data_IF_300904707415
#
_entry.id   IF_300904707415
#
_cell.length_a   1.000
_cell.length_b   1.000
_cell.length_c   1.000
_cell.angle_alpha   90.00
_cell.angle_beta   90.00
_cell.angle_gamma   90.00
#
_symmetry.space_group_name_H-M   'P 1'
#
loop_
_entity.id
_entity.type
_entity.pdbx_description
1 polymer ?
#
# COMPACT_ATOMS: atom_id res chain seq x y z
N UNK A 1 -47.62 46.85 -51.31
CA UNK A 1 -46.97 45.12 -51.10
C UNK A 1 -45.83 45.28 -50.47
N UNK A 2 -45.56 44.92 -49.47
CA UNK A 2 -44.29 44.71 -48.59
C UNK A 2 -44.54 43.36 -48.19
N UNK A 3 -42.92 43.22 -48.53
CA UNK A 3 -42.68 41.49 -48.23
C UNK A 3 -41.85 41.58 -47.45
N UNK A 4 -42.43 40.09 -45.90
CA UNK A 4 -41.68 39.83 -44.69
C UNK A 4 -40.92 39.16 -44.90
N UNK A 5 -39.43 39.58 -44.97
CA UNK A 5 -38.11 38.23 -44.81
C UNK A 5 -38.44 37.45 -43.70
N UNK A 6 -38.63 36.64 -43.05
CA UNK A 6 -38.87 35.75 -42.36
C UNK A 6 -37.17 35.00 -41.81
N UNK A 7 -36.48 35.24 -41.23
CA UNK A 7 -35.14 35.50 -41.03
C UNK A 7 -35.10 33.91 -39.66
N UNK A 8 -34.74 32.79 -40.39
CA UNK A 8 -34.38 31.73 -39.71
C UNK A 8 -33.37 31.63 -38.63
N UNK A 9 -33.07 32.40 -37.44
CA UNK A 9 -32.10 31.90 -36.50
C UNK A 9 -31.82 30.27 -36.58
N UNK A 10 -30.71 29.51 -36.89
CA UNK A 10 -29.96 28.22 -36.87
C UNK A 10 -29.60 28.37 -35.36
N UNK A 11 -30.46 27.83 -34.74
CA UNK A 11 -29.52 27.38 -33.29
C UNK A 11 -28.36 26.54 -33.41
N UNK A 12 -27.40 26.56 -33.08
CA UNK A 12 -26.32 26.06 -32.80
C UNK A 12 -26.51 24.86 -31.53
N UNK A 13 -26.87 24.22 -31.38
CA UNK A 13 -26.60 23.33 -30.01
C UNK A 13 -25.30 22.61 -29.79
N UNK A 14 -24.47 23.45 -28.57
CA UNK A 14 -23.01 22.78 -28.25
C UNK A 14 -23.91 21.94 -27.28
N UNK A 15 -23.76 20.73 -27.81
CA UNK A 15 -23.74 19.62 -26.92
C UNK A 15 -22.19 19.39 -26.45
N UNK A 16 -22.24 19.94 -24.77
CA UNK A 16 -21.00 19.89 -24.20
C UNK A 16 -20.83 18.20 -23.59
N UNK A 17 -20.00 17.32 -24.23
CA UNK A 17 -20.18 15.75 -23.87
C UNK A 17 -19.34 15.81 -22.48
N UNK A 18 -19.89 15.63 -21.76
CA UNK A 18 -18.88 15.45 -20.31
C UNK A 18 -18.00 14.31 -20.58
N UNK A 19 -16.61 14.22 -20.95
CA UNK A 19 -15.95 13.15 -20.85
C UNK A 19 -15.50 12.69 -19.09
N UNK A 20 -16.93 11.73 -19.06
CA UNK A 20 -16.65 11.26 -17.60
C UNK A 20 -15.44 10.31 -17.53
N UNK A 21 -13.91 10.41 -17.11
CA UNK A 21 -13.13 9.81 -17.32
C UNK A 21 -13.32 8.54 -16.32
N UNK A 22 -13.22 7.38 -16.33
CA UNK A 22 -13.32 6.42 -15.81
C UNK A 22 -11.76 6.71 -14.82
N UNK A 23 -11.70 7.24 -13.30
CA UNK A 23 -10.66 6.94 -12.34
C UNK A 23 -10.37 5.81 -12.33
N UNK A 24 -9.35 5.50 -12.95
CA UNK A 24 -8.79 3.90 -12.51
C UNK A 24 -8.27 3.78 -11.05
N UNK A 25 -8.91 3.28 -10.37
CA UNK A 25 -8.45 2.95 -8.92
C UNK A 25 -7.65 2.06 -9.28
N UNK A 26 -6.61 1.98 -9.94
CA UNK A 26 -5.72 0.89 -9.62
C UNK A 26 -5.20 1.37 -8.12
N UNK A 27 -5.37 0.06 -6.90
CA UNK A 27 -4.83 0.22 -5.89
C UNK A 27 -3.70 0.87 -6.07
N UNK A 28 -3.36 2.14 -5.83
CA UNK A 28 -2.21 2.75 -5.45
C UNK A 28 -1.70 2.54 -4.41
N UNK A 29 -0.49 1.36 -4.47
CA UNK A 29 0.35 1.24 -2.61
C UNK A 29 0.73 2.76 -2.41
N UNK A 30 -0.04 3.15 -1.25
CA UNK A 30 -0.04 3.91 -0.36
C UNK A 30 0.58 3.55 0.67
N UNK A 31 2.00 4.50 1.01
CA UNK A 31 3.31 4.02 1.97
C UNK A 31 2.45 4.99 3.92
N UNK A 32 1.47 5.70 3.14
CA UNK A 32 1.48 6.72 4.35
C UNK A 32 0.08 5.56 5.07
N UNK A 33 -1.35 5.11 4.13
CA UNK A 33 -2.38 4.26 4.32
C UNK A 33 -1.44 3.16 4.86
N UNK A 34 -0.22 2.51 4.52
CA UNK A 34 0.40 1.46 4.66
C UNK A 34 1.20 1.73 6.66
N UNK A 35 2.20 2.94 6.74
CA UNK A 35 2.09 3.18 7.78
C UNK A 35 0.58 3.09 9.12
N UNK A 36 0.10 3.55 8.65
CA UNK A 36 -1.44 3.26 9.78
C UNK A 36 -2.07 2.19 9.93
N UNK A 37 -1.90 1.30 9.14
CA UNK A 37 -2.24 -0.42 8.96
C UNK A 37 -0.77 -1.23 10.02
N UNK A 38 0.41 -0.37 9.96
CA UNK A 38 1.29 -1.24 10.30
C UNK A 38 1.89 -0.69 11.99
N UNK A 39 1.42 0.64 11.93
CA UNK A 39 1.69 1.18 13.45
C UNK A 39 0.19 0.01 14.32
N UNK A 40 -0.67 -0.26 13.85
CA UNK A 40 -2.14 -0.97 14.84
C UNK A 40 -1.92 -2.12 14.33
N UNK A 41 -1.17 -3.05 13.38
CA UNK A 41 -0.94 -4.68 13.58
C UNK A 41 0.65 -4.69 13.74
N UNK A 42 1.35 -4.09 13.55
CA UNK A 42 2.42 -4.46 13.37
C UNK A 42 3.58 -4.40 14.25
N UNK A 43 3.53 -2.74 15.11
CA UNK A 43 4.40 -2.27 15.81
C UNK A 43 4.61 -3.38 17.09
N UNK A 44 3.47 -3.74 17.83
CA UNK A 44 3.50 -4.59 18.99
C UNK A 44 4.77 -5.22 18.84
N UNK A 45 5.22 -5.92 17.49
CA UNK A 45 6.79 -6.89 17.37
C UNK A 45 7.85 -6.32 16.93
N UNK A 46 7.59 -4.98 15.47
CA UNK A 46 8.17 -4.75 15.04
C UNK A 46 8.56 -3.44 15.57
N UNK A 47 8.06 -2.78 16.65
CA UNK A 47 8.58 -1.60 16.95
C UNK A 47 7.47 -0.45 16.01
N UNK A 48 7.42 0.74 16.24
CA UNK A 48 7.08 2.00 15.62
C UNK A 48 7.80 2.25 14.85
N UNK A 49 8.92 2.28 14.73
CA UNK A 49 10.41 2.93 13.60
C UNK A 49 10.87 1.44 12.69
N UNK A 50 10.39 0.20 13.57
CA UNK A 50 10.28 -0.91 12.51
C UNK A 50 11.77 -1.33 12.82
N UNK A 51 12.10 -1.18 13.89
CA UNK A 51 13.40 -1.91 14.23
C UNK A 51 13.35 -2.52 14.96
N UNK A 52 12.11 -4.05 14.91
CA UNK A 52 12.66 -5.10 15.93
C UNK A 52 11.92 -4.76 17.47
N UNK A 53 12.22 -4.00 18.15
CA UNK A 53 12.09 -3.70 19.41
C UNK A 53 10.81 -2.82 20.30
N UNK A 54 9.74 -4.02 19.34
CA UNK A 54 8.58 -3.96 19.80
C UNK A 54 8.01 -3.81 21.49
N UNK A 55 7.20 -3.68 21.96
CA UNK A 55 7.04 -4.32 23.70
C UNK A 55 6.77 -5.52 23.90
N UNK A 56 6.89 -6.24 23.17
CA UNK A 56 7.12 -8.01 22.86
C UNK A 56 8.15 -8.67 22.41
N UNK A 57 8.90 -7.58 21.64
CA UNK A 57 10.04 -8.73 20.69
C UNK A 57 11.44 -8.51 21.91
N UNK A 58 11.26 -8.81 23.21
CA UNK A 58 12.11 -8.80 24.12
C UNK A 58 11.64 -10.40 24.48
N UNK A 59 10.18 -10.87 24.55
CA UNK A 59 10.26 -12.37 24.51
C UNK A 59 9.99 -13.35 23.65
N UNK A 60 10.06 -12.77 22.28
CA UNK A 60 10.38 -13.54 20.99
C UNK A 60 11.67 -13.69 20.65
N UNK A 61 12.02 -15.26 20.16
CA UNK A 61 13.04 -15.71 19.79
C UNK A 61 12.57 -16.61 18.42
N UNK A 62 12.77 -16.46 17.26
CA UNK A 62 14.08 -14.97 17.02
C UNK A 62 13.20 -13.96 17.09
N UNK A 63 14.50 -12.87 17.38
CA UNK A 63 13.51 -11.62 17.62
C UNK A 63 12.57 -10.89 16.16
N UNK A 64 11.69 -10.17 16.26
CA UNK A 64 11.15 -9.42 15.02
C UNK A 64 12.56 -8.71 14.06
N UNK A 65 12.01 -9.45 12.92
CA UNK A 65 12.71 -8.64 11.70
C UNK A 65 13.01 -6.54 11.83
N UNK A 66 14.19 -6.32 12.37
CA UNK A 66 14.46 -4.94 12.04
C UNK A 66 14.20 -4.35 10.20
N UNK A 67 13.29 -4.01 10.06
CA UNK A 67 13.03 -3.35 8.93
C UNK A 67 13.81 -1.78 8.22
N UNK A 68 14.31 -1.34 9.15
CA UNK A 68 14.88 -0.58 8.79
C UNK A 68 16.92 -0.63 8.30
N UNK A 69 16.93 -2.37 8.29
CA UNK A 69 18.06 -2.79 7.73
C UNK A 69 18.17 -3.11 6.50
N UNK A 70 18.25 -2.08 6.01
CA UNK A 70 18.12 -1.69 4.48
C UNK A 70 19.37 -2.46 3.55
N UNK A 71 20.97 -3.65 4.12
CA UNK A 71 21.26 -4.43 3.11
C UNK A 71 20.46 -5.49 3.73
N UNK A 72 19.73 -6.00 4.73
CA UNK A 72 19.11 -6.99 4.31
C UNK A 72 17.80 -6.87 3.37
N UNK A 73 17.21 -6.00 3.94
CA UNK A 73 15.47 -5.73 3.46
C UNK A 73 15.77 -5.17 1.60
N UNK A 74 16.47 -4.62 1.38
CA UNK A 74 16.62 -5.03 0.24
C UNK A 74 16.93 -5.84 -0.84
N UNK A 75 17.30 -7.19 -0.41
CA UNK A 75 17.66 -8.61 -0.71
C UNK A 75 16.16 -8.90 -1.41
N UNK A 76 15.07 -8.72 -0.18
CA UNK A 76 13.84 -9.56 -0.44
C UNK A 76 12.90 -8.61 -1.35
N UNK A 77 12.07 -9.28 -2.44
CA UNK A 77 11.48 -8.75 -3.27
C UNK A 77 10.02 -8.19 -2.53
N UNK A 78 8.98 -7.44 -3.00
CA UNK A 78 8.25 -6.84 -2.72
C UNK A 78 6.89 -8.25 -2.24
N UNK A 79 6.77 -9.53 -3.69
CA UNK A 79 6.52 -10.57 -3.47
C UNK A 79 6.62 -11.23 -2.48
N UNK A 80 7.95 -11.51 -1.73
CA UNK A 80 8.40 -12.29 -0.48
C UNK A 80 7.55 -11.65 0.52
N UNK A 81 7.68 -10.24 0.36
CA UNK A 81 7.11 -9.17 1.87
C UNK A 81 5.83 -9.63 1.77
N UNK A 82 4.87 -9.48 0.79
CA UNK A 82 3.56 -9.50 0.78
C UNK A 82 3.60 -11.11 1.19
N UNK A 83 4.01 -12.34 0.91
CA UNK A 83 3.73 -13.61 0.98
C UNK A 83 3.50 -13.53 2.89
N UNK A 84 4.94 -12.89 3.31
CA UNK A 84 5.28 -13.07 4.78
C UNK A 84 3.96 -12.84 5.49
N UNK A 85 3.71 -11.46 5.15
CA UNK A 85 2.67 -10.63 6.18
C UNK A 85 1.53 -11.74 5.67
N UNK A 86 1.08 -11.63 4.59
CA UNK A 86 -0.84 -12.43 3.87
C UNK A 86 -0.44 -13.53 4.82
N UNK A 87 0.31 -14.68 5.01
CA UNK A 87 0.64 -15.77 5.00
C UNK A 87 1.29 -16.26 6.24
N UNK A 88 2.12 -15.34 7.14
CA UNK A 88 2.61 -15.56 8.10
C UNK A 88 4.27 -16.12 8.02
N UNK A 89 5.00 -15.68 8.75
CA UNK A 89 6.52 -16.46 8.84
C UNK A 89 6.75 -17.56 8.36
N UNK A 90 5.72 -18.47 9.06
CA UNK A 90 6.22 -20.51 8.66
C UNK A 90 6.25 -20.79 7.42
N UNK A 91 5.34 -20.02 6.47
CA UNK A 91 4.80 -19.86 5.16
C UNK A 91 6.52 -19.74 4.48
N UNK A 92 7.28 -19.03 4.50
CA UNK A 92 8.80 -18.89 3.92
C UNK A 92 9.54 -19.24 5.03
N UNK A 93 9.49 -20.02 5.76
CA UNK A 93 10.71 -21.48 6.31
C UNK A 93 10.98 -20.27 7.96
N UNK A 94 10.28 -18.89 7.48
CA UNK A 94 10.48 -18.02 9.35
C UNK A 94 10.39 -18.68 10.67
N UNK A 95 9.85 -17.86 11.59
CA UNK A 95 9.37 -17.60 13.07
C UNK A 95 7.70 -17.72 12.45
N UNK A 96 7.23 -19.04 13.20
CA UNK A 96 5.81 -18.74 13.57
C UNK A 96 4.85 -17.99 14.14
N UNK A 97 5.88 -17.14 14.89
CA UNK A 97 5.48 -16.26 15.88
C UNK A 97 5.40 -15.16 15.19
N UNK A 98 5.48 -14.99 13.83
CA UNK A 98 4.93 -13.62 12.68
C UNK A 98 3.28 -14.35 12.18
N UNK A 99 2.69 -13.76 12.79
CA UNK A 99 1.10 -15.04 12.50
C UNK A 99 0.67 -14.28 11.25
N UNK A 100 -0.22 -15.14 10.17
CA UNK A 100 -1.04 -14.89 8.97
C UNK A 100 -1.79 -13.43 8.67
N UNK A 101 -1.96 -12.77 8.45
CA UNK A 101 -2.56 -11.10 8.43
C UNK A 101 -3.70 -11.45 7.46
N UNK A 102 -3.88 -12.62 6.09
CA UNK A 102 -4.71 -12.19 5.20
C UNK A 102 -5.87 -12.13 5.42
N UNK A 103 -6.44 -12.87 6.73
CA UNK A 103 -7.70 -12.63 6.89
C UNK A 103 -8.43 -11.77 7.35
N UNK A 104 -7.09 -11.20 7.82
CA UNK A 104 -7.79 -9.76 8.63
C UNK A 104 -7.69 -7.87 7.60
N UNK A 105 -6.50 -8.19 6.98
CA UNK A 105 -5.99 -7.25 6.51
C UNK A 105 -6.19 -7.90 4.72
N UNK A 106 -6.87 -6.90 3.89
CA UNK A 106 -7.13 -7.05 2.35
C UNK A 106 -5.80 -6.89 1.85
N UNK A 107 -5.44 -7.64 0.80
CA UNK A 107 -4.56 -7.50 -0.46
C UNK A 107 -4.08 -6.33 -0.66
N UNK A 108 -4.97 -4.93 -0.85
CA UNK A 108 -4.37 -3.25 -1.63
C UNK A 108 -3.69 -2.85 -0.43
N UNK A 109 -4.20 -3.18 1.67
CA UNK A 109 -3.53 -2.65 2.24
C UNK A 109 -2.39 -3.41 2.80
N UNK A 110 -2.13 -4.71 2.06
CA UNK A 110 -1.14 -5.01 2.59
C UNK A 110 0.11 -5.00 1.64
N UNK A 111 -0.30 -4.78 0.45
CA UNK A 111 0.64 -4.35 -0.28
C UNK A 111 1.16 -2.81 0.22
N UNK A 112 0.61 -1.37 0.56
CA UNK A 112 0.29 -0.19 1.40
C UNK A 112 0.95 -0.63 2.52
N UNK A 113 1.24 -1.90 3.16
CA UNK A 113 2.42 -1.98 4.57
C UNK A 113 3.67 -2.01 3.56
N UNK A 114 3.56 -3.20 2.39
CA UNK A 114 5.14 -3.36 1.75
C UNK A 114 5.54 -2.09 1.34
N UNK A 115 4.55 -1.03 0.71
CA UNK A 115 5.18 0.59 -0.10
C UNK A 115 5.93 1.39 1.47
N UNK A 116 5.20 1.05 3.01
CA UNK A 116 5.59 1.75 3.55
C UNK A 116 6.71 1.15 4.63
N UNK A 117 6.63 -0.54 4.35
CA UNK A 117 8.15 -1.34 4.83
C UNK A 117 9.64 -0.38 3.83
N UNK A 118 9.39 -0.57 2.84
CA UNK A 118 10.51 0.20 1.71
C UNK A 118 10.81 1.90 2.49
N UNK A 119 10.11 2.62 2.46
CA UNK A 119 10.78 3.71 3.18
C UNK A 119 11.34 3.57 4.22
N UNK A 120 11.17 2.66 5.80
CA UNK A 120 12.46 2.22 6.29
C UNK A 120 13.41 2.08 6.40
N UNK A 121 13.82 1.02 4.97
CA UNK A 121 14.88 0.47 4.94
C UNK A 121 16.33 1.80 5.04
N UNK A 122 17.49 1.57 5.71
CA UNK A 122 18.44 2.54 5.73
C UNK A 122 19.85 1.55 5.45
N UNK A 123 20.50 1.41 3.85
CA UNK A 123 20.22 2.44 2.58
C UNK A 123 18.86 2.50 2.17
N UNK A 124 18.44 3.42 1.49
CA UNK A 124 17.16 3.30 1.24
C UNK A 124 16.96 1.97 -0.57
N UNK A 125 15.86 1.32 -0.03
CA UNK A 125 15.47 0.80 -1.39
C UNK A 125 15.27 1.27 -2.85
N UNK A 126 15.91 0.63 -3.73
CA UNK A 126 15.83 1.12 -5.19
C UNK A 126 15.21 0.20 -5.61
N UNK A 127 13.97 0.46 -6.56
CA UNK A 127 13.25 -1.05 -7.14
C UNK A 127 14.39 -1.43 -8.59
#
# INVERSE_FOLDING_TARGET
>A
MKRLHLSQVLGVGVLLGGLCSPSAFAGAEDPAAGQSMYEKACSMCHGLTGKGDGSTAAALNPKPRNHTDGQYMNTLTDDYLFKVIKEGGASVGKSPLMPAWGAQINDDDIHSVVAYLRTLAVPPYKP
#
